data_IF_850038601544
#
_entry.id   IF_850038601544
#
_cell.length_a   1.000
_cell.length_b   1.000
_cell.length_c   1.000
_cell.angle_alpha   90.00
_cell.angle_beta   90.00
_cell.angle_gamma   90.00
#
_symmetry.space_group_name_H-M   'P 1'
#
loop_
_entity.id
_entity.type
_entity.pdbx_description
1 polymer ?
#
# COMPACT_ATOMS: atom_id res chain seq x y z
N UNK A 1 2.49 -24.84 -24.74
CA UNK A 1 1.08 -25.18 -25.01
C UNK A 1 0.70 -25.11 -23.06
N UNK A 2 -0.51 -23.95 -23.00
CA UNK A 2 -0.53 -23.41 -22.14
C UNK A 2 -0.30 -22.22 -21.27
N UNK A 3 0.03 -21.24 -21.75
CA UNK A 3 0.23 -19.98 -20.78
C UNK A 3 -1.40 -19.68 -20.09
N UNK A 4 -1.36 -19.43 -19.04
CA UNK A 4 -2.53 -19.27 -18.07
C UNK A 4 -3.28 -17.71 -19.29
N UNK A 5 -3.91 -17.90 -20.00
CA UNK A 5 -4.62 -17.12 -20.86
C UNK A 5 -6.08 -16.20 -19.48
N UNK A 6 -6.12 -15.04 -20.29
CA UNK A 6 -7.60 -14.56 -19.85
C UNK A 6 -8.58 -15.19 -19.54
N UNK A 7 -8.84 -16.05 -20.36
CA UNK A 7 -9.90 -17.28 -19.96
C UNK A 7 -9.73 -18.32 -19.03
N UNK A 8 -8.99 -18.81 -18.70
CA UNK A 8 -8.30 -19.29 -17.89
C UNK A 8 -8.50 -18.62 -16.19
N UNK A 9 -7.65 -17.45 -16.63
CA UNK A 9 -7.58 -16.41 -15.27
C UNK A 9 -9.49 -16.31 -14.66
N UNK A 10 -10.40 -16.06 -15.78
CA UNK A 10 -11.33 -15.39 -15.86
C UNK A 10 -12.14 -16.65 -15.12
N UNK A 11 -11.90 -17.92 -15.46
CA UNK A 11 -13.12 -19.36 -14.61
C UNK A 11 -12.23 -19.09 -13.02
N UNK A 12 -10.92 -19.14 -12.95
CA UNK A 12 -10.16 -19.21 -11.92
C UNK A 12 -11.50 -18.24 -10.91
N UNK A 13 -11.31 -16.82 -11.02
CA UNK A 13 -11.98 -15.67 -10.26
C UNK A 13 -13.62 -16.04 -9.78
N UNK A 14 -14.28 -16.52 -11.12
CA UNK A 14 -15.59 -16.82 -10.76
C UNK A 14 -15.71 -17.90 -10.08
N UNK A 15 -15.29 -18.76 -9.93
CA UNK A 15 -14.86 -19.99 -8.74
C UNK A 15 -14.57 -19.41 -7.55
N UNK A 16 -13.61 -18.26 -7.28
CA UNK A 16 -12.64 -17.85 -6.71
C UNK A 16 -14.25 -16.74 -5.65
N UNK A 17 -14.90 -16.42 -6.63
CA UNK A 17 -16.25 -14.91 -6.11
C UNK A 17 -17.20 -15.88 -5.84
N UNK A 18 -17.52 -17.43 -6.66
CA UNK A 18 -19.12 -17.88 -5.19
C UNK A 18 -17.84 -18.89 -4.54
N UNK A 19 -16.94 -19.43 -4.05
CA UNK A 19 -16.29 -19.50 -2.81
C UNK A 19 -16.61 -18.46 -1.72
N UNK A 20 -15.82 -17.24 -1.78
CA UNK A 20 -15.93 -16.24 -0.79
C UNK A 20 -17.06 -15.47 -1.08
N UNK A 21 -17.92 -15.54 -2.01
CA UNK A 21 -18.88 -14.27 -2.03
C UNK A 21 -18.31 -12.63 -3.07
N UNK A 22 -18.97 -12.65 -3.59
CA UNK A 22 -18.59 -11.33 -4.63
C UNK A 22 -18.42 -9.89 -3.68
N UNK A 23 -19.00 -9.79 -2.64
CA UNK A 23 -18.47 -9.09 -1.42
C UNK A 23 -17.50 -9.19 -0.79
N UNK A 24 -16.89 -10.06 -0.26
CA UNK A 24 -15.39 -10.00 0.11
C UNK A 24 -13.72 -9.75 -0.48
N UNK A 25 -14.10 -10.14 -1.77
CA UNK A 25 -13.39 -9.58 -2.37
C UNK A 25 -12.74 -8.03 -2.36
N UNK A 26 -14.16 -6.83 -2.45
CA UNK A 26 -13.79 -5.66 -2.40
C UNK A 26 -13.75 -5.35 -1.02
N UNK A 27 -14.31 -6.17 0.17
CA UNK A 27 -13.77 -5.94 1.03
C UNK A 27 -12.66 -5.87 1.85
N UNK A 28 -12.06 -6.33 1.46
CA UNK A 28 -10.58 -7.03 1.75
C UNK A 28 -10.07 -6.00 0.97
N UNK A 29 -10.06 -5.84 -0.43
CA UNK A 29 -8.82 -4.68 -0.92
C UNK A 29 -9.61 -3.13 -1.00
N UNK A 30 -10.79 -3.07 0.25
CA UNK A 30 -10.37 -1.56 1.20
C UNK A 30 -9.44 -1.64 2.24
N UNK A 31 -9.52 -2.91 2.90
CA UNK A 31 -8.83 -3.02 3.95
C UNK A 31 -7.28 -3.04 3.92
N UNK A 32 -7.23 -3.88 2.88
CA UNK A 32 -5.60 -3.94 2.45
C UNK A 32 -5.14 -1.95 1.69
N UNK A 33 -5.55 -1.51 0.57
CA UNK A 33 -5.81 -0.38 0.22
C UNK A 33 -5.76 0.74 1.91
N UNK A 34 -6.43 0.89 2.48
CA UNK A 34 -6.06 2.05 3.69
C UNK A 34 -5.13 1.55 4.33
N UNK A 35 -4.56 0.61 4.61
CA UNK A 35 -3.72 0.10 5.30
C UNK A 35 -2.46 0.03 4.59
N UNK A 36 -2.14 -0.18 3.24
CA UNK A 36 -1.11 0.65 2.54
C UNK A 36 -1.06 2.36 2.44
N UNK A 37 -2.09 2.74 2.53
CA UNK A 37 -2.04 4.59 2.46
C UNK A 37 -1.33 4.49 3.75
N UNK A 38 -2.01 4.57 4.83
CA UNK A 38 -1.46 4.92 6.16
C UNK A 38 -0.12 4.45 6.10
N UNK A 39 0.53 3.16 5.99
CA UNK A 39 1.66 2.74 5.80
C UNK A 39 2.67 3.62 4.74
N UNK A 40 1.98 4.05 3.84
CA UNK A 40 2.93 5.20 3.18
C UNK A 40 3.16 6.57 3.41
N UNK A 41 1.38 7.07 4.15
CA UNK A 41 1.96 8.34 5.11
C UNK A 41 2.84 8.44 6.01
N UNK A 42 2.65 7.11 6.64
CA UNK A 42 3.55 7.38 7.92
C UNK A 42 5.31 6.95 7.75
N UNK A 43 5.78 6.37 6.15
CA UNK A 43 7.03 6.76 6.06
C UNK A 43 7.24 7.73 5.20
N UNK A 44 6.49 9.21 4.60
CA UNK A 44 6.53 10.40 4.52
C UNK A 44 6.69 10.92 5.25
N UNK A 45 5.96 10.59 6.58
CA UNK A 45 6.67 11.27 7.64
C UNK A 45 7.49 11.34 8.05
N UNK A 46 7.72 10.54 8.21
CA UNK A 46 9.31 9.85 9.09
C UNK A 46 10.48 10.40 8.21
N UNK A 47 10.10 10.45 6.85
CA UNK A 47 11.20 11.08 6.05
C UNK A 47 11.53 12.60 6.20
N UNK A 48 9.76 13.09 5.88
CA UNK A 48 9.99 14.72 6.45
C UNK A 48 10.35 15.64 7.79
N UNK A 49 10.09 14.44 8.98
CA UNK A 49 11.18 14.63 10.56
C UNK A 49 12.36 14.33 10.35
N UNK A 50 12.86 13.60 9.46
CA UNK A 50 14.51 13.48 9.27
C UNK A 50 15.07 14.81 8.91
N UNK A 51 14.28 15.50 7.84
CA UNK A 51 15.03 16.19 6.90
C UNK A 51 14.67 17.44 7.65
N UNK A 52 13.77 17.33 8.72
CA UNK A 52 13.43 18.78 9.92
C UNK A 52 13.94 19.04 10.58
N UNK A 53 14.63 17.52 11.20
CA UNK A 53 15.59 17.68 12.60
C UNK A 53 17.14 18.06 11.89
N UNK A 54 17.75 17.40 10.36
CA UNK A 54 18.81 17.54 9.83
C UNK A 54 18.38 19.58 9.66
N UNK A 55 17.84 19.96 9.65
CA UNK A 55 17.77 21.09 9.13
C UNK A 55 18.19 22.56 10.33
N UNK A 56 17.59 21.55 11.90
CA UNK A 56 17.60 22.83 12.73
C UNK A 56 18.45 22.18 13.91
N UNK A 57 19.56 21.30 13.36
CA UNK A 57 20.92 20.87 14.04
C UNK A 57 22.08 21.74 13.53
N UNK A 58 21.43 22.18 11.96
CA UNK A 58 23.04 22.64 11.36
C UNK A 58 23.01 24.71 11.95
N UNK A 59 21.34 24.84 11.74
CA UNK A 59 20.88 25.82 12.21
C UNK A 59 21.42 26.27 13.73
N UNK A 60 21.83 25.75 14.87
CA UNK A 60 21.95 25.95 15.92
C UNK A 60 23.57 25.94 16.77
N UNK A 61 24.51 25.47 15.12
CA UNK A 61 26.07 25.48 15.03
C UNK A 61 26.53 26.47 14.77
N UNK A 62 26.04 27.09 13.93
CA UNK A 62 26.82 28.41 12.66
C UNK A 62 26.65 30.24 13.50
N UNK A 63 25.77 29.99 15.10
CA UNK A 63 25.68 30.93 15.75
C UNK A 63 26.50 31.00 17.04
N UNK A 64 27.70 29.92 17.14
CA UNK A 64 28.03 30.06 18.18
C UNK A 64 29.89 30.24 17.67
#
# INVERSE_FOLDING_TARGET
MFGLGGQEVLIILVVMVLLFGASRIPELGRSLGTGIREFKSGLRAAEEEDEKEEKKKIETSEDV
#
